data_IF_314592566653
#
_entry.id   IF_314592566653
#
_cell.length_a   1.000
_cell.length_b   1.000
_cell.length_c   1.000
_cell.angle_alpha   90.00
_cell.angle_beta   90.00
_cell.angle_gamma   90.00
#
_symmetry.space_group_name_H-M   'P 1'
#
loop_
_entity.id
_entity.type
_entity.pdbx_description
1 polymer ?
#
# COMPACT_ATOMS: atom_id res chain seq x y z
N UNK A 1 -13.68 -14.99 1.21
CA UNK A 1 -15.63 -14.30 2.02
C UNK A 1 -15.89 -13.59 0.57
N UNK A 2 -16.82 -13.87 0.08
CA UNK A 2 -17.81 -13.05 -0.73
C UNK A 2 -18.32 -11.90 -0.36
N UNK A 3 -18.48 -10.35 -0.92
CA UNK A 3 -18.46 -9.86 -0.14
C UNK A 3 -19.76 -9.38 -0.21
N UNK A 4 -20.44 -9.10 0.99
CA UNK A 4 -21.83 -8.78 1.35
C UNK A 4 -22.36 -6.94 1.24
N UNK A 5 -23.71 -6.45 0.85
CA UNK A 5 -24.28 -5.36 1.06
C UNK A 5 -25.43 -5.52 1.11
N UNK A 6 -26.14 -4.57 1.72
CA UNK A 6 -27.27 -4.69 2.98
C UNK A 6 -27.60 -6.15 3.29
N UNK A 7 -26.67 -6.68 3.63
CA UNK A 7 -26.60 -8.09 4.56
C UNK A 7 -26.75 -9.41 3.10
N UNK A 8 -26.83 -9.06 1.83
CA UNK A 8 -27.25 -9.88 1.01
C UNK A 8 -25.58 -10.23 0.41
N UNK A 9 -25.28 -11.42 -0.14
CA UNK A 9 -23.89 -11.79 -0.77
C UNK A 9 -24.16 -11.15 -2.27
N UNK A 10 -22.75 -10.11 -2.32
CA UNK A 10 -22.95 -9.68 -3.97
C UNK A 10 -21.58 -10.05 -4.72
N UNK A 11 -21.57 -10.13 -5.78
CA UNK A 11 -20.29 -9.63 -6.68
C UNK A 11 -19.34 -9.00 -5.94
N UNK A 12 -18.06 -9.24 -6.69
CA UNK A 12 -16.91 -7.99 -6.11
C UNK A 12 -17.04 -6.34 -7.12
N UNK A 13 -17.61 -6.85 -8.48
CA UNK A 13 -17.74 -5.80 -9.41
C UNK A 13 -19.19 -5.05 -8.67
N UNK A 14 -19.99 -5.60 -8.17
CA UNK A 14 -21.27 -4.92 -7.77
C UNK A 14 -20.84 -4.38 -6.24
N UNK A 15 -20.21 -5.02 -5.54
CA UNK A 15 -19.89 -4.38 -4.67
C UNK A 15 -19.69 -3.21 -4.55
N UNK A 16 -18.48 -2.42 -5.39
CA UNK A 16 -17.53 -1.24 -6.01
C UNK A 16 -18.88 -0.90 -6.32
N UNK A 17 -19.33 -0.84 -7.39
CA UNK A 17 -20.21 0.19 -7.92
C UNK A 17 -21.46 0.28 -6.95
N UNK A 18 -21.79 -0.09 -6.39
CA UNK A 18 -22.93 0.17 -4.93
C UNK A 18 -22.68 0.49 -3.72
N UNK A 19 -21.06 0.54 -3.28
CA UNK A 19 -20.48 1.09 -2.34
C UNK A 19 -20.11 2.55 -2.88
N UNK A 20 -19.60 2.73 -4.33
CA UNK A 20 -19.32 3.96 -4.47
C UNK A 20 -20.63 4.73 -4.78
N UNK A 21 -22.00 4.13 -5.61
CA UNK A 21 -23.19 4.68 -5.40
C UNK A 21 -23.74 5.36 -3.69
N UNK A 22 -23.68 4.87 -3.03
CA UNK A 22 -23.78 5.04 -1.48
C UNK A 22 -22.91 5.85 -1.12
N UNK A 23 -21.39 6.43 -1.47
CA UNK A 23 -20.72 7.25 -1.42
C UNK A 23 -21.01 8.75 -2.04
N UNK A 24 -21.58 8.72 -2.85
CA UNK A 24 -22.30 9.53 -3.54
C UNK A 24 -23.61 10.04 -3.05
N UNK A 25 -24.32 9.32 -2.12
CA UNK A 25 -25.67 10.22 -1.27
C UNK A 25 -26.36 9.58 -2.11
N UNK A 26 -25.85 8.38 -2.85
CA UNK A 26 -27.31 7.38 -3.26
C UNK A 26 -28.04 6.65 -2.45
N UNK A 27 -29.56 6.75 -2.10
CA UNK A 27 -30.71 6.50 -1.23
C UNK A 27 -31.16 4.99 -1.71
N UNK A 28 -30.55 3.79 -1.24
CA UNK A 28 -31.66 2.49 -2.16
C UNK A 28 -31.22 0.96 -1.18
N UNK A 29 -31.88 0.51 -1.57
CA UNK A 29 -31.90 -0.91 -0.07
C UNK A 29 -32.20 -1.83 -1.07
N UNK A 30 -30.72 -3.18 -0.81
CA UNK A 30 -31.01 -4.78 -1.24
C UNK A 30 -31.79 -5.38 -0.43
N UNK A 31 -32.67 -5.75 -1.24
CA UNK A 31 -33.98 -7.02 -0.66
C UNK A 31 -33.49 -8.57 -0.85
N UNK A 32 -32.02 -8.69 -1.90
CA UNK A 32 -31.67 -9.49 -2.71
C UNK A 32 -30.35 -9.41 -3.70
N UNK A 33 -29.33 -10.17 -3.36
CA UNK A 33 -28.32 -10.02 -4.39
C UNK A 33 -27.60 -11.43 -4.83
N UNK A 34 -26.80 -11.86 -4.82
CA UNK A 34 -25.91 -12.91 -5.08
C UNK A 34 -26.66 -14.02 -4.55
N UNK A 35 -26.86 -15.15 -5.08
CA UNK A 35 -27.93 -16.77 -4.59
C UNK A 35 -26.77 -17.66 -4.81
N UNK A 36 -26.05 -18.73 -4.17
CA UNK A 36 -25.72 -20.00 -4.39
C UNK A 36 -26.79 -20.94 -4.69
N UNK A 37 -26.81 -22.08 -5.88
CA UNK A 37 -27.46 -23.09 -6.45
C UNK A 37 -28.48 -23.71 -4.74
N UNK A 38 -27.61 -23.66 -3.77
CA UNK A 38 -28.22 -24.20 -2.90
C UNK A 38 -29.28 -23.27 -1.72
N UNK A 39 -28.76 -21.70 -1.83
CA UNK A 39 -29.96 -20.72 -1.29
C UNK A 39 -31.07 -20.97 -2.57
N UNK A 40 -31.18 -21.27 -3.86
CA UNK A 40 -32.00 -20.98 -4.79
C UNK A 40 -32.65 -22.60 -4.75
N UNK A 41 -32.18 -23.21 -4.55
CA UNK A 41 -32.51 -24.90 -3.77
C UNK A 41 -33.96 -24.70 -2.58
N UNK A 42 -33.22 -23.88 -1.86
CA UNK A 42 -34.38 -24.04 -0.58
C UNK A 42 -35.52 -23.17 -0.63
N UNK A 43 -35.00 -22.48 -2.04
CA UNK A 43 -36.32 -20.90 -1.89
C UNK A 43 -37.41 -21.43 -2.94
N UNK A 44 -37.00 -22.35 -3.63
CA UNK A 44 -37.08 -23.09 -4.69
C UNK A 44 -38.64 -24.41 -3.97
N UNK A 45 -37.61 -24.96 -3.05
CA UNK A 45 -38.93 -26.20 -2.80
C UNK A 45 -39.57 -25.65 -1.41
N UNK A 46 -39.69 -24.31 -0.58
CA UNK A 46 -40.66 -23.72 -0.08
C UNK A 46 -41.91 -23.07 -0.78
N UNK A 47 -41.55 -22.39 -2.25
CA UNK A 47 -42.09 -21.87 -2.95
C UNK A 47 -43.07 -23.66 -3.71
N UNK A 48 -42.50 -24.81 -3.99
CA UNK A 48 -43.27 -25.66 -4.31
C UNK A 48 -44.25 -26.21 -2.93
N UNK A 49 -43.43 -26.15 -2.04
CA UNK A 49 -44.51 -26.28 -0.75
C UNK A 49 -45.53 -25.53 -0.42
N UNK A 50 -45.74 -23.98 -1.08
CA UNK A 50 -46.79 -23.42 -1.06
C UNK A 50 -46.74 -22.51 0.17
N UNK A 51 -45.56 -22.27 1.12
CA UNK A 51 -44.72 -21.84 2.00
C UNK A 51 -44.31 -20.70 1.93
N UNK A 52 -43.49 -20.46 0.52
CA UNK A 52 -42.61 -19.32 0.33
C UNK A 52 -42.78 -18.78 -0.85
N UNK A 53 -42.13 -17.54 -1.12
CA UNK A 53 -43.02 -16.62 -2.29
C UNK A 53 -42.34 -17.12 -3.78
N UNK A 54 -42.79 -16.82 -4.74
CA UNK A 54 -42.49 -16.71 -5.98
C UNK A 54 -40.89 -17.24 -6.30
N UNK A 55 -40.32 -19.01 -6.68
CA UNK A 55 -39.23 -18.90 -7.07
C UNK A 55 -38.84 -19.86 -8.34
N UNK A 56 -38.02 -19.21 -8.88
CA UNK A 56 -37.67 -20.07 -10.79
C UNK A 56 -36.90 -21.41 -9.56
N UNK A 57 -36.62 -22.52 -11.04
CA UNK A 57 -36.07 -23.61 -10.65
C UNK A 57 -35.03 -23.44 -10.74
N UNK A 58 -33.70 -24.14 -9.73
CA UNK A 58 -32.27 -23.43 -9.52
C UNK A 58 -31.78 -24.13 -10.67
N UNK A 59 -30.99 -23.42 -11.34
CA UNK A 59 -30.31 -23.54 -12.11
C UNK A 59 -28.67 -22.06 -12.18
N UNK A 60 -27.70 -22.78 -13.18
CA UNK A 60 -26.25 -22.31 -12.90
C UNK A 60 -26.62 -20.69 -13.33
N UNK A 61 -27.05 -20.71 -14.43
CA UNK A 61 -27.30 -19.19 -14.96
C UNK A 61 -28.73 -18.71 -14.59
N UNK A 62 -29.62 -18.84 -13.93
CA UNK A 62 -30.69 -18.02 -12.95
C UNK A 62 -30.08 -16.85 -12.67
N UNK A 63 -30.68 -15.49 -13.40
CA UNK A 63 -30.08 -14.22 -12.70
C UNK A 63 -29.41 -13.79 -11.64
N UNK A 64 -30.10 -14.48 -10.11
CA UNK A 64 -29.19 -14.38 -9.41
C UNK A 64 -27.87 -15.30 -8.76
N UNK A 65 -27.72 -16.11 -9.99
CA UNK A 65 -26.65 -16.99 -9.61
C UNK A 65 -25.39 -17.11 -10.50
N UNK A 66 -25.66 -16.75 -12.05
CA UNK A 66 -25.13 -16.69 -12.65
C UNK A 66 -23.19 -17.29 -12.99
N UNK A 67 -23.22 -18.77 -12.24
CA UNK A 67 -22.21 -19.31 -12.15
C UNK A 67 -20.63 -18.94 -12.69
N UNK A 68 -19.92 -18.42 -11.93
CA UNK A 68 -18.31 -17.67 -13.17
C UNK A 68 -18.40 -16.29 -13.38
N UNK A 69 -19.59 -15.70 -13.22
CA UNK A 69 -20.06 -14.20 -13.64
C UNK A 69 -20.10 -13.29 -12.55
N UNK A 70 -19.96 -12.37 -12.68
CA UNK A 70 -19.75 -11.39 -11.60
C UNK A 70 -21.03 -9.70 -11.84
N UNK A 71 -22.03 -10.34 -13.07
CA UNK A 71 -23.20 -9.48 -13.33
C UNK A 71 -24.36 -10.16 -12.54
N UNK A 72 -24.50 -11.05 -11.65
CA UNK A 72 -25.68 -11.59 -11.40
C UNK A 72 -26.77 -10.25 -11.04
N UNK A 73 -28.39 -10.47 -11.05
CA UNK A 73 -29.42 -9.54 -10.73
C UNK A 73 -29.01 -9.00 -9.20
N UNK A 74 -29.57 -8.19 -9.13
CA UNK A 74 -29.99 -7.28 -7.78
C UNK A 74 -31.41 -6.79 -7.82
N UNK A 75 -31.78 -7.61 -6.46
CA UNK A 75 -33.54 -7.07 -6.27
C UNK A 75 -32.99 -5.49 -5.01
N UNK A 76 -33.72 -5.40 -5.27
CA UNK A 76 -34.09 -3.19 -4.87
C UNK A 76 -35.51 -2.85 -4.33
N UNK A 77 -35.23 -2.39 -2.65
CA UNK A 77 -36.57 -2.32 -2.61
C UNK A 77 -36.80 -0.93 -3.55
N UNK A 78 -37.90 -0.74 -3.87
CA UNK A 78 -38.89 0.01 -4.63
C UNK A 78 -39.25 1.14 -3.92
N UNK A 79 -39.38 1.49 -2.37
CA UNK A 79 -39.68 2.51 -1.80
C UNK A 79 -38.85 3.17 -0.81
N UNK A 80 -37.76 3.14 -0.29
CA UNK A 80 -36.22 3.25 0.25
C UNK A 80 -36.00 4.19 -0.89
N UNK A 81 -36.12 5.24 -0.35
CA UNK A 81 -34.67 6.73 -1.09
C UNK A 81 -34.95 6.70 -2.25
N UNK A 82 -36.31 6.47 -3.01
CA UNK A 82 -36.17 6.88 -4.01
C UNK A 82 -36.14 5.40 -5.03
N UNK A 83 -35.77 4.33 -4.42
CA UNK A 83 -35.52 2.84 -4.77
C UNK A 83 -34.99 2.85 -6.32
N UNK A 84 -35.33 1.81 -7.22
CA UNK A 84 -34.52 1.60 -8.15
C UNK A 84 -34.16 2.77 -9.14
N UNK A 85 -35.25 3.58 -9.24
CA UNK A 85 -35.37 4.43 -10.08
C UNK A 85 -34.23 5.78 -9.94
N UNK A 86 -33.41 5.57 -8.69
CA UNK A 86 -32.69 6.56 -8.28
C UNK A 86 -31.41 5.83 -8.36
N UNK A 87 -31.05 4.27 -8.19
CA UNK A 87 -30.23 3.62 -7.91
C UNK A 87 -29.84 3.60 -9.84
N UNK A 88 -30.66 3.64 -11.05
CA UNK A 88 -30.47 2.79 -12.45
C UNK A 88 -29.86 4.18 -12.67
N UNK A 89 -30.31 5.56 -12.06
CA UNK A 89 -30.13 6.81 -12.90
C UNK A 89 -29.19 7.27 -12.12
N UNK A 90 -27.86 6.82 -11.29
CA UNK A 90 -26.80 6.84 -10.87
C UNK A 90 -25.86 6.05 -11.82
N UNK A 91 -26.21 4.94 -11.84
CA UNK A 91 -25.80 3.71 -12.56
C UNK A 91 -25.24 3.94 -14.38
N UNK A 92 -26.73 4.67 -14.90
CA UNK A 92 -26.53 5.38 -16.37
C UNK A 92 -25.33 6.38 -16.24
N UNK A 93 -25.56 7.02 -15.93
CA UNK A 93 -24.28 8.63 -15.14
C UNK A 93 -23.01 8.01 -15.21
N UNK A 94 -23.04 6.81 -14.59
CA UNK A 94 -21.80 6.18 -14.27
C UNK A 94 -21.11 5.25 -15.33
N UNK A 95 -21.78 5.00 -16.49
CA UNK A 95 -21.48 4.37 -17.78
C UNK A 95 -22.23 3.17 -17.37
N UNK A 96 -22.74 2.15 -16.51
CA UNK A 96 -23.58 1.00 -16.57
C UNK A 96 -24.88 0.99 -17.00
N UNK A 97 -25.50 0.36 -17.80
CA UNK A 97 -26.88 0.09 -18.51
C UNK A 97 -27.31 -0.73 -17.57
N UNK A 98 -28.70 -0.58 -17.60
CA UNK A 98 -29.70 -1.78 -16.41
C UNK A 98 -30.67 -1.84 -16.76
N UNK A 99 -31.06 -3.10 -16.84
CA UNK A 99 -32.91 -3.40 -17.39
C UNK A 99 -33.62 -4.07 -16.27
N UNK A 100 -35.06 -4.39 -16.13
CA UNK A 100 -35.55 -4.67 -15.75
C UNK A 100 -36.47 -5.97 -16.35
N UNK A 101 -35.97 -6.92 -16.21
CA UNK A 101 -35.92 -8.13 -17.56
C UNK A 101 -37.06 -8.76 -17.38
N UNK A 102 -37.63 -8.92 -15.79
CA UNK A 102 -38.81 -9.76 -15.63
C UNK A 102 -39.63 -8.58 -15.45
N UNK A 103 -41.17 -8.90 -16.11
CA UNK A 103 -42.15 -8.58 -16.15
C UNK A 103 -43.15 -8.48 -14.70
N UNK A 104 -43.35 -7.54 -14.35
CA UNK A 104 -44.10 -7.54 -12.78
C UNK A 104 -43.31 -7.21 -11.84
N UNK A 105 -42.06 -7.13 -11.93
CA UNK A 105 -40.41 -6.97 -10.86
C UNK A 105 -39.72 -5.88 -10.91
N UNK A 106 -40.79 -4.54 -10.96
CA UNK A 106 -39.75 -3.58 -10.84
C UNK A 106 -39.20 -3.35 -10.27
N UNK A 107 -38.59 -4.16 -9.00
CA UNK A 107 -37.40 -4.42 -8.12
C UNK A 107 -36.42 -5.23 -8.94
N UNK A 108 -36.29 -5.85 -9.87
CA UNK A 108 -35.04 -6.56 -10.06
C UNK A 108 -34.15 -6.14 -10.98
N UNK A 109 -32.93 -6.12 -10.75
CA UNK A 109 -32.09 -5.10 -11.90
C UNK A 109 -31.05 -6.02 -12.41
N UNK A 110 -31.04 -6.03 -13.39
CA UNK A 110 -30.21 -6.81 -14.57
C UNK A 110 -29.15 -5.72 -14.90
N UNK A 111 -27.55 -6.08 -14.82
CA UNK A 111 -26.95 -5.37 -15.56
C UNK A 111 -26.82 -5.82 -17.17
N UNK A 112 -27.32 -4.49 -18.12
CA UNK A 112 -27.20 -4.67 -19.34
C UNK A 112 -26.02 -5.92 -19.99
N UNK A 113 -24.66 -5.20 -19.46
CA UNK A 113 -23.20 -6.12 -20.19
C UNK A 113 -22.51 -6.60 -18.72
N UNK A 114 -22.17 -7.61 -18.65
CA UNK A 114 -21.07 -8.19 -17.47
C UNK A 114 -19.84 -7.09 -18.01
N UNK A 115 -19.35 -6.70 -19.03
CA UNK A 115 -18.08 -5.89 -19.40
C UNK A 115 -18.27 -4.61 -19.23
N UNK A 116 -19.60 -3.70 -18.94
CA UNK A 116 -19.81 -2.89 -18.34
C UNK A 116 -20.10 -2.37 -16.80
N UNK A 117 -20.17 -3.67 -16.57
CA UNK A 117 -20.08 -3.57 -14.70
C UNK A 117 -18.91 -3.85 -14.43
N UNK A 118 -18.06 -4.54 -14.95
CA UNK A 118 -16.39 -4.81 -14.74
C UNK A 118 -15.80 -3.50 -14.94
N UNK A 119 -16.28 -2.63 -16.09
CA UNK A 119 -15.32 -1.48 -16.39
C UNK A 119 -15.93 -0.29 -15.49
N UNK A 120 -16.91 -0.38 -15.10
CA UNK A 120 -18.00 0.50 -14.03
C UNK A 120 -17.36 0.49 -12.53
N UNK A 121 -16.94 -0.97 -11.97
CA UNK A 121 -16.26 -1.35 -10.96
C UNK A 121 -14.61 -0.77 -10.84
N UNK A 122 -14.41 -1.43 -11.63
CA UNK A 122 -12.65 -0.40 -12.12
C UNK A 122 -12.67 0.66 -11.81
N UNK A 123 -13.39 1.29 -12.29
CA UNK A 123 -13.14 2.63 -12.61
C UNK A 123 -14.19 3.64 -11.02
N UNK A 124 -15.19 2.64 -10.49
CA UNK A 124 -15.60 3.57 -9.27
C UNK A 124 -14.93 2.63 -8.18
N UNK A 125 -14.23 1.44 -8.67
CA UNK A 125 -13.75 0.89 -7.50
C UNK A 125 -12.10 1.02 -7.37
N UNK A 126 -11.58 1.67 -7.58
CA UNK A 126 -10.80 3.07 -7.66
C UNK A 126 -10.24 3.61 -6.02
N UNK A 127 -8.99 3.59 -5.57
CA UNK A 127 -8.89 3.83 -4.47
C UNK A 127 -8.61 5.42 -4.72
N UNK A 128 -9.03 6.52 -4.09
CA UNK A 128 -8.43 7.91 -4.61
C UNK A 128 -7.20 8.00 -4.49
N UNK A 129 -6.30 8.36 -5.75
CA UNK A 129 -4.70 8.75 -5.51
C UNK A 129 -4.18 9.82 -4.49
N UNK A 130 -3.01 10.01 -4.55
CA UNK A 130 -2.64 11.04 -3.47
C UNK A 130 -2.77 12.30 -4.47
N UNK A 131 -2.53 12.54 -5.99
CA UNK A 131 -2.80 13.70 -6.78
C UNK A 131 -4.64 13.88 -6.58
N UNK A 132 -5.35 13.31 -6.93
CA UNK A 132 -6.86 12.48 -6.75
C UNK A 132 -7.01 13.69 -5.52
N UNK A 133 -6.88 13.00 -4.00
CA UNK A 133 -6.81 13.84 -2.81
C UNK A 133 -6.06 14.88 -2.84
N UNK A 134 -5.50 14.76 -3.39
CA UNK A 134 -4.61 17.01 -3.37
C UNK A 134 -5.07 17.69 -4.72
N UNK A 135 -6.06 16.71 -5.26
CA UNK A 135 -7.09 17.96 -5.96
C UNK A 135 -8.42 18.49 -5.31
N UNK A 136 -8.85 17.79 -4.66
CA UNK A 136 -9.94 18.00 -4.16
C UNK A 136 -9.43 18.95 -2.82
N UNK A 137 -8.35 18.36 -1.94
CA UNK A 137 -7.76 18.96 -0.86
C UNK A 137 -6.60 19.32 -1.00
N UNK A 138 -6.09 20.49 -1.34
CA UNK A 138 -4.77 20.37 -1.27
C UNK A 138 -3.88 21.25 -0.15
N UNK A 139 -2.62 20.58 0.26
CA UNK A 139 -2.19 20.38 1.46
C UNK A 139 -1.79 21.83 1.73
N UNK A 140 -2.41 22.54 3.35
CA UNK A 140 -2.13 24.11 3.27
C UNK A 140 -1.96 24.12 5.00
N UNK A 141 -1.58 25.16 5.52
CA UNK A 141 -0.71 25.26 7.02
C UNK A 141 -2.02 24.80 7.66
N UNK A 142 -1.87 23.73 8.59
CA UNK A 142 -2.57 23.30 9.31
C UNK A 142 -3.41 22.15 8.90
N UNK A 143 -3.17 21.20 7.74
CA UNK A 143 -3.98 20.15 7.20
C UNK A 143 -2.91 19.36 7.46
N UNK A 144 -4.39 18.15 8.25
CA UNK A 144 -3.99 16.88 8.79
C UNK A 144 -4.24 16.10 7.60
N UNK A 145 -3.10 15.10 6.80
CA UNK A 145 -3.43 14.56 5.81
C UNK A 145 -2.50 13.38 5.89
N UNK A 146 -2.43 11.68 5.59
CA UNK A 146 -1.40 11.32 5.49
C UNK A 146 -0.14 11.58 4.34
N UNK A 147 -0.51 12.77 3.36
CA UNK A 147 0.26 12.82 2.07
C UNK A 147 1.10 13.80 2.69
N UNK A 148 0.68 14.46 4.13
CA UNK A 148 1.83 15.28 4.96
C UNK A 148 3.60 14.70 5.17
N UNK A 149 3.41 13.35 5.36
CA UNK A 149 4.37 12.89 5.55
C UNK A 149 5.19 12.21 4.40
N UNK A 150 4.67 12.08 3.29
CA UNK A 150 5.46 12.04 2.12
C UNK A 150 5.75 13.61 1.88
N UNK A 151 5.82 14.29 1.76
CA UNK A 151 5.89 15.50 1.32
C UNK A 151 7.13 15.65 2.13
N UNK A 152 7.33 15.49 3.63
CA UNK A 152 8.20 15.76 4.37
C UNK A 152 9.75 15.21 3.90
N UNK A 153 9.08 13.65 3.90
CA UNK A 153 9.82 12.84 3.42
C UNK A 153 10.81 13.67 1.88
N UNK A 154 10.04 13.83 1.00
CA UNK A 154 10.86 14.65 -0.09
C UNK A 154 11.63 15.60 0.58
N UNK A 155 11.05 16.54 1.37
CA UNK A 155 11.43 17.72 1.63
C UNK A 155 12.90 17.47 2.21
N UNK A 156 13.22 16.77 3.31
CA UNK A 156 13.99 15.94 3.85
C UNK A 156 14.99 15.66 3.06
N UNK A 157 14.99 14.95 1.83
CA UNK A 157 15.62 14.55 0.50
C UNK A 157 16.24 15.60 0.12
N UNK A 158 15.50 16.89 -0.18
CA UNK A 158 15.66 18.02 -0.92
C UNK A 158 16.93 18.87 0.07
N UNK A 159 16.80 18.47 0.93
CA UNK A 159 17.43 19.12 2.11
C UNK A 159 17.21 20.66 2.40
N UNK A 160 15.36 20.59 2.63
CA UNK A 160 14.90 21.86 2.84
C UNK A 160 14.55 21.87 4.09
N UNK A 161 14.19 20.45 5.16
CA UNK A 161 14.09 20.60 6.48
C UNK A 161 15.23 19.59 6.73
N UNK A 162 15.83 20.50 8.40
CA UNK A 162 16.25 19.63 9.33
C UNK A 162 15.47 19.27 10.36
N UNK A 163 16.20 18.34 11.70
CA UNK A 163 15.30 17.82 13.05
C UNK A 163 14.41 17.22 12.88
N UNK A 164 13.64 17.19 14.48
CA UNK A 164 12.13 17.05 14.35
C UNK A 164 11.16 17.76 14.05
N UNK A 165 10.46 17.50 12.78
CA UNK A 165 8.81 18.13 12.51
C UNK A 165 7.82 17.14 12.59
N UNK A 166 6.72 18.02 13.22
CA UNK A 166 5.26 16.96 13.05
C UNK A 166 5.05 16.66 11.81
N UNK A 167 5.29 15.39 11.49
CA UNK A 167 4.56 14.49 10.46
C UNK A 167 3.18 14.31 9.89
N UNK A 168 2.62 14.23 11.25
CA UNK A 168 0.97 14.76 11.18
C UNK A 168 0.37 16.19 10.55
N UNK A 169 0.67 16.82 10.99
CA UNK A 169 0.04 18.22 10.02
C UNK A 169 1.16 19.07 9.41
N UNK A 170 0.49 19.86 8.56
CA UNK A 170 1.02 20.57 7.30
C UNK A 170 1.91 21.88 8.29
N UNK A 171 3.00 22.15 9.16
CA UNK A 171 3.12 23.09 9.83
C UNK A 171 4.13 23.98 9.05
N UNK A 172 4.27 25.06 10.00
CA UNK A 172 4.76 26.33 9.08
C UNK A 172 6.32 26.21 8.51
N UNK A 173 7.23 25.63 9.08
CA UNK A 173 8.24 24.62 8.99
C UNK A 173 8.31 23.66 7.60
N UNK A 174 7.27 23.06 7.25
CA UNK A 174 6.66 22.47 5.92
C UNK A 174 6.47 23.58 4.91
N UNK A 175 5.89 24.11 5.40
CA UNK A 175 5.24 25.79 4.08
C UNK A 175 6.40 26.40 3.81
N UNK A 176 7.37 26.32 4.89
CA UNK A 176 8.56 27.49 3.89
C UNK A 176 9.23 26.79 3.38
N UNK A 177 9.20 25.61 3.93
CA UNK A 177 10.28 24.36 2.86
C UNK A 177 10.05 24.26 1.57
N UNK A 178 8.60 24.07 1.52
CA UNK A 178 7.64 23.82 0.36
C UNK A 178 7.60 25.15 -0.75
N UNK A 179 7.62 26.46 -0.33
CA UNK A 179 7.78 27.91 -0.59
C UNK A 179 9.04 27.60 -1.24
N UNK A 180 10.02 27.46 -0.61
CA UNK A 180 11.70 27.06 -1.07
C UNK A 180 11.55 26.39 -1.59
N UNK A 181 11.17 25.40 -1.98
CA UNK A 181 11.08 24.27 -3.16
C UNK A 181 10.11 24.67 -4.26
N UNK A 182 9.21 25.44 -4.51
CA UNK A 182 8.33 25.85 -5.49
C UNK A 182 9.03 27.09 -6.03
N UNK A 183 9.91 27.85 -5.74
CA UNK A 183 11.14 29.10 -6.27
C UNK A 183 11.86 27.88 -7.04
N UNK A 184 12.70 27.13 -6.16
CA UNK A 184 13.90 26.41 -6.95
C UNK A 184 13.58 25.28 -8.54
N UNK A 185 12.25 25.11 -8.39
CA UNK A 185 11.69 24.66 -9.45
C UNK A 185 10.84 25.19 -10.81
N UNK A 186 11.02 26.53 -10.48
CA UNK A 186 9.68 27.44 -10.94
C UNK A 186 8.22 27.34 -11.08
N UNK A 187 8.14 26.83 -10.17
CA UNK A 187 6.51 26.96 -9.41
C UNK A 187 6.32 28.07 -8.53
N UNK A 188 5.00 28.65 -8.83
CA UNK A 188 4.27 29.64 -7.86
C UNK A 188 4.34 29.09 -6.50
N UNK A 189 5.39 30.06 -5.90
CA UNK A 189 5.77 29.65 -4.52
C UNK A 189 4.81 30.05 -3.18
N UNK A 190 3.88 29.61 -3.36
CA UNK A 190 2.25 30.26 -2.96
C UNK A 190 2.74 28.87 -1.36
N UNK A 191 3.45 27.95 -1.25
CA UNK A 191 3.66 27.27 -0.28
C UNK A 191 2.53 26.31 0.10
N UNK A 192 1.57 25.91 -0.89
CA UNK A 192 0.43 25.09 -1.25
C UNK A 192 0.95 23.86 -1.63
N UNK A 193 0.67 22.28 -1.29
CA UNK A 193 0.87 21.31 -1.92
C UNK A 193 -0.20 20.48 -3.15
N UNK A 194 -0.47 21.16 -4.10
CA UNK A 194 -1.52 20.91 -4.88
C UNK A 194 -0.90 19.83 -6.16
N UNK A 195 -1.71 18.88 -7.03
CA UNK A 195 -1.12 18.12 -7.88
C UNK A 195 0.11 18.19 -8.63
N UNK A 196 0.94 19.92 -8.66
CA UNK A 196 1.56 20.05 -9.91
C UNK A 196 2.91 20.09 -8.69
N UNK A 197 2.89 20.54 -7.74
CA UNK A 197 3.52 20.69 -6.52
C UNK A 197 4.02 19.09 -5.82
N UNK A 198 3.44 18.38 -5.94
CA UNK A 198 3.33 17.05 -5.70
C UNK A 198 4.59 16.76 -6.25
N UNK A 199 3.56 16.45 -7.68
CA UNK A 199 3.95 15.80 -8.50
C UNK A 199 5.86 16.32 -8.92
N UNK A 200 6.35 17.45 -8.90
CA UNK A 200 7.72 18.21 -8.88
C UNK A 200 8.37 17.36 -7.81
N UNK A 201 8.08 17.50 -6.15
CA UNK A 201 8.59 16.79 -5.50
C UNK A 201 9.20 15.37 -5.37
N UNK A 202 8.19 14.61 -5.91
CA UNK A 202 7.68 13.24 -6.60
C UNK A 202 8.76 12.72 -7.72
N UNK A 203 8.86 13.50 -8.86
CA UNK A 203 9.65 13.48 -10.00
C UNK A 203 11.34 13.85 -9.88
N UNK A 204 11.47 14.73 -8.48
CA UNK A 204 12.33 15.04 -8.26
C UNK A 204 13.59 14.36 -6.92
N UNK A 205 12.55 13.96 -6.12
CA UNK A 205 13.05 13.36 -4.72
C UNK A 205 11.92 11.87 -4.35
N UNK A 206 11.10 11.73 -4.95
CA UNK A 206 10.82 10.49 -5.41
C UNK A 206 11.76 9.58 -6.12
N UNK A 207 11.72 8.03 -5.29
CA UNK A 207 12.40 7.25 -6.46
C UNK A 207 12.31 7.36 -8.02
N UNK A 208 13.09 7.55 -8.66
CA UNK A 208 13.62 7.03 -10.33
C UNK A 208 13.90 5.85 -10.33
N UNK A 209 13.41 5.03 -11.21
CA UNK A 209 13.59 3.43 -11.45
C UNK A 209 14.87 4.04 -12.34
N UNK A 210 16.10 3.41 -11.99
CA UNK A 210 16.88 3.63 -13.01
C UNK A 210 16.92 3.48 -14.69
N UNK A 211 16.90 4.65 -15.13
CA UNK A 211 16.94 4.21 -16.45
C UNK A 211 18.47 5.04 -17.03
N UNK A 212 19.59 4.42 -17.48
CA UNK A 212 20.58 4.42 -18.09
C UNK A 212 21.54 5.64 -18.02
N UNK A 213 22.50 5.88 -17.05
CA UNK A 213 23.95 5.61 -17.81
C UNK A 213 24.69 5.31 -16.48
N UNK A 214 26.38 5.02 -17.52
CA UNK A 214 27.54 4.92 -16.75
C UNK A 214 27.87 3.82 -16.10
N UNK A 215 28.60 3.04 -16.41
CA UNK A 215 30.20 2.91 -16.34
C UNK A 215 31.51 2.85 -17.27
N UNK A 216 32.09 3.43 -17.30
CA UNK A 216 33.14 3.32 -17.74
C UNK A 216 34.22 3.08 -16.56
N UNK A 217 35.11 2.40 -17.18
CA UNK A 217 36.08 1.65 -16.22
C UNK A 217 37.15 2.58 -15.89
N UNK A 218 37.57 2.24 -14.69
CA UNK A 218 39.19 2.71 -14.65
C UNK A 218 40.49 1.78 -14.19
N UNK A 219 41.50 1.88 -14.82
CA UNK A 219 42.33 0.89 -14.11
C UNK A 219 42.87 0.65 -13.05
N UNK A 220 43.33 -0.50 -13.10
CA UNK A 220 44.21 -0.95 -11.68
C UNK A 220 45.60 -0.29 -11.26
N UNK A 221 45.51 -0.61 -9.46
CA UNK A 221 46.36 0.08 -9.00
C UNK A 221 46.62 1.47 -8.14
N UNK A 222 46.70 0.39 -6.66
CA UNK A 222 47.08 0.95 -5.26
C UNK A 222 46.26 0.46 -4.46
N UNK A 223 46.22 0.01 -3.53
CA UNK A 223 46.30 -0.53 -2.40
C UNK A 223 44.81 0.08 -1.62
N UNK A 224 43.60 -0.74 -1.77
CA UNK A 224 42.35 -0.35 -1.41
C UNK A 224 42.20 -0.16 -0.19
N UNK A 225 41.56 0.70 0.43
CA UNK A 225 40.84 0.95 2.03
C UNK A 225 40.27 -0.26 2.28
N UNK A 226 40.57 -0.52 3.68
CA UNK A 226 39.44 -1.71 4.36
C UNK A 226 37.83 -1.70 3.88
N UNK A 227 38.06 -2.77 3.18
CA UNK A 227 36.08 -3.09 2.55
C UNK A 227 35.25 -2.69 3.25
N UNK A 228 34.69 -1.54 2.80
CA UNK A 228 33.48 -1.32 3.14
C UNK A 228 32.49 -1.81 3.45
N UNK A 229 32.19 -2.23 4.67
CA UNK A 229 30.87 -3.39 4.92
C UNK A 229 30.00 -3.39 4.17
N UNK A 230 29.04 -4.25 4.00
CA UNK A 230 28.02 -5.11 3.21
C UNK A 230 27.10 -5.64 4.04
N UNK A 231 26.18 -5.85 3.67
CA UNK A 231 25.24 -7.26 4.37
C UNK A 231 25.44 -8.32 3.84
N UNK A 232 25.30 -9.30 4.91
CA UNK A 232 26.11 -10.40 4.67
C UNK A 232 24.70 -11.54 4.79
N UNK A 233 25.01 -12.65 3.81
CA UNK A 233 23.99 -14.03 3.93
C UNK A 233 23.45 -14.11 4.68
N UNK A 234 24.00 -14.21 6.27
CA UNK A 234 23.66 -14.22 7.78
C UNK A 234 22.49 -13.07 8.03
N UNK A 235 22.68 -11.58 7.53
CA UNK A 235 22.36 -10.41 7.66
C UNK A 235 20.92 -10.23 6.43
N UNK A 236 21.07 -10.88 5.82
CA UNK A 236 19.58 -11.38 4.82
C UNK A 236 18.62 -11.82 5.58
N UNK A 237 19.08 -13.31 6.06
CA UNK A 237 18.46 -14.25 6.51
C UNK A 237 17.82 -13.40 7.89
N UNK A 238 18.66 -12.89 8.39
CA UNK A 238 17.80 -12.41 9.64
C UNK A 238 16.39 -11.44 8.82
N UNK A 239 16.59 -10.40 8.06
CA UNK A 239 15.81 -9.90 7.59
C UNK A 239 14.48 -10.96 7.08
N UNK A 240 14.66 -11.27 6.12
CA UNK A 240 13.68 -12.24 5.70
C UNK A 240 12.69 -13.16 6.60
N UNK A 241 13.46 -13.52 8.04
CA UNK A 241 12.81 -14.10 8.70
C UNK A 241 11.95 -13.15 9.47
N UNK A 242 11.73 -12.09 9.20
CA UNK A 242 10.86 -11.17 9.96
C UNK A 242 9.90 -9.93 9.05
N UNK A 243 10.39 -9.97 7.55
CA UNK A 243 9.47 -9.17 6.66
C UNK A 243 8.39 -9.92 5.68
N UNK A 244 8.69 -10.92 5.99
CA UNK A 244 7.86 -11.89 4.98
C UNK A 244 7.63 -12.19 3.62
N UNK A 245 8.15 -12.65 2.80
CA UNK A 245 7.76 -13.19 1.41
C UNK A 245 6.44 -12.97 0.63
N UNK A 246 6.65 -11.90 -0.34
CA UNK A 246 5.34 -11.80 -1.24
C UNK A 246 6.06 -11.91 -2.86
N UNK A 247 5.78 -13.02 -3.41
CA UNK A 247 6.08 -13.11 -4.54
C UNK A 247 5.32 -12.16 -5.93
N UNK A 248 4.49 -11.75 -5.46
CA UNK A 248 3.37 -11.03 -6.40
C UNK A 248 3.30 -9.48 -5.46
N UNK A 249 3.02 -8.45 -6.06
CA UNK A 249 2.63 -7.05 -5.36
C UNK A 249 1.60 -7.19 -4.80
N UNK A 250 1.54 -6.88 -3.83
CA UNK A 250 0.45 -6.45 -3.02
C UNK A 250 0.15 -4.77 -1.91
N UNK A 251 -0.84 -4.99 -1.77
CA UNK A 251 -0.87 -3.34 -1.19
C UNK A 251 -0.89 -3.66 0.60
N UNK A 252 0.63 -3.06 1.05
CA UNK A 252 0.40 -2.87 2.82
C UNK A 252 -0.52 -2.57 3.67
N UNK A 253 -0.56 -2.62 4.58
CA UNK A 253 -1.43 -2.34 5.59
C UNK A 253 -1.55 -0.59 5.96
N UNK A 254 -0.84 0.14 5.01
CA UNK A 254 -0.71 1.60 4.73
C UNK A 254 -1.51 1.67 3.17
N UNK A 255 -1.89 0.68 2.57
CA UNK A 255 -2.23 1.04 1.14
C UNK A 255 -1.49 0.82 0.14
N UNK A 256 -0.01 0.85 0.17
CA UNK A 256 1.23 0.95 -0.62
C UNK A 256 1.28 -0.32 -1.39
N UNK A 257 1.71 -0.06 -2.90
CA UNK A 257 1.99 -1.12 -3.50
C UNK A 257 3.46 -1.53 -3.09
N UNK A 258 3.60 -2.76 -2.47
CA UNK A 258 5.02 -3.49 -2.02
C UNK A 258 4.76 -4.79 -2.46
N UNK A 259 5.96 -5.40 -3.02
CA UNK A 259 6.50 -6.72 -2.99
C UNK A 259 7.97 -7.28 -2.49
N UNK A 260 7.81 -8.55 -2.49
CA UNK A 260 9.46 -9.57 -1.90
C UNK A 260 9.04 -9.04 -0.31
N UNK A 261 10.24 -8.84 0.32
CA UNK A 261 10.82 -8.78 1.90
C UNK A 261 10.33 -7.23 1.71
N UNK A 262 8.98 -6.65 1.45
CA UNK A 262 8.46 -5.32 1.78
C UNK A 262 9.53 -4.28 0.90
N UNK A 263 10.02 -4.11 0.06
CA UNK A 263 10.16 -3.62 -0.87
C UNK A 263 9.20 -2.39 -1.76
N UNK A 264 8.62 -1.73 -1.54
CA UNK A 264 7.99 -0.26 -1.39
C UNK A 264 8.16 -0.50 -3.13
N UNK A 265 7.24 -0.49 -3.81
CA UNK A 265 7.48 0.31 -5.35
C UNK A 265 6.65 1.31 -5.29
N UNK A 266 5.46 1.88 -4.80
CA UNK A 266 5.37 3.08 -4.95
C UNK A 266 4.20 3.00 -3.98
N UNK A 267 3.54 4.45 -3.77
CA UNK A 267 2.74 5.04 -2.76
C UNK A 267 1.25 4.38 -3.73
N UNK A 268 0.40 4.23 -2.62
CA UNK A 268 -1.21 3.92 -3.44
C UNK A 268 -0.60 2.44 -4.01
N UNK A 269 -2.35 1.56 -4.55
CA UNK A 269 -2.31 0.28 -4.73
C UNK A 269 -1.83 -0.45 -5.60
N UNK A 270 -1.49 -1.27 -5.87
CA UNK A 270 -0.78 -2.13 -6.85
C UNK A 270 -1.78 -2.76 -8.04
N UNK A 271 -0.69 -1.68 -9.41
CA UNK A 271 -1.30 -1.14 -10.20
C UNK A 271 -1.20 -2.63 -11.56
N UNK A 272 -1.76 -2.64 -13.02
CA UNK A 272 -1.51 -3.33 -13.93
C UNK A 272 -0.11 -3.57 -14.29
N UNK A 273 0.66 -2.34 -13.86
CA UNK A 273 2.03 -2.11 -14.68
C UNK A 273 3.23 -2.31 -13.44
N UNK A 274 2.99 -3.16 -12.20
CA UNK A 274 3.30 -3.58 -11.25
C UNK A 274 2.87 -5.43 -11.60
N UNK A 275 2.20 -5.61 -12.07
CA UNK A 275 1.86 -6.81 -12.31
C UNK A 275 2.52 -7.02 -13.42
N UNK A 276 3.07 -6.53 -14.05
CA UNK A 276 3.72 -6.61 -15.83
C UNK A 276 5.56 -6.40 -15.26
N UNK A 277 5.94 -5.47 -14.22
CA UNK A 277 6.98 -5.01 -14.44
C UNK A 277 8.22 -5.81 -13.94
N UNK A 278 9.61 -6.07 -14.43
CA UNK A 278 10.43 -7.04 -13.86
C UNK A 278 11.09 -5.79 -12.92
N UNK A 279 11.82 -5.92 -11.39
CA UNK A 279 12.31 -4.92 -10.62
C UNK A 279 14.04 -5.74 -10.56
N UNK A 280 14.30 -6.82 -11.04
CA UNK A 280 15.98 -7.04 -11.17
C UNK A 280 15.96 -7.61 -12.44
N UNK A 281 17.63 -7.19 -12.74
CA UNK A 281 17.57 -7.95 -14.13
C UNK A 281 17.45 -9.14 -14.53
N UNK A 282 17.14 -9.86 -15.48
CA UNK A 282 16.73 -10.83 -15.86
C UNK A 282 15.85 -11.68 -15.09
N UNK A 283 14.54 -11.15 -14.46
CA UNK A 283 13.94 -11.52 -14.21
C UNK A 283 13.00 -12.68 -14.89
N UNK A 284 12.99 -13.85 -13.80
CA UNK A 284 12.28 -14.63 -15.21
C UNK A 284 11.10 -14.70 -15.60
N UNK A 285 10.23 -13.95 -14.78
CA UNK A 285 9.00 -13.99 -14.88
C UNK A 285 7.93 -12.41 -14.32
N UNK A 286 8.33 -11.65 -15.20
CA UNK A 286 7.68 -10.52 -15.02
C UNK A 286 6.38 -10.56 -14.02
N UNK A 287 6.25 -9.89 -13.11
CA UNK A 287 5.30 -9.18 -12.24
C UNK A 287 5.51 -10.37 -11.32
N UNK A 288 5.89 -11.19 -11.01
CA UNK A 288 6.45 -12.21 -10.08
C UNK A 288 7.70 -12.57 -9.90
N UNK A 289 8.57 -12.16 -8.91
CA UNK A 289 9.61 -12.32 -8.04
C UNK A 289 9.46 -14.07 -7.23
N UNK A 290 10.78 -14.73 -7.84
CA UNK A 290 11.56 -15.77 -7.24
C UNK A 290 11.37 -15.61 -5.37
N UNK A 291 11.74 -16.33 -5.14
CA UNK A 291 12.77 -16.25 -3.31
C UNK A 291 14.23 -15.34 -4.05
N UNK A 292 14.77 -15.65 -4.53
CA UNK A 292 16.31 -15.69 -4.84
C UNK A 292 16.38 -14.03 -5.64
N UNK A 293 15.09 -13.74 -6.49
CA UNK A 293 15.27 -12.68 -7.34
C UNK A 293 14.86 -11.41 -6.01
N UNK A 294 13.55 -11.72 -4.82
CA UNK A 294 13.85 -10.64 -3.76
C UNK A 294 14.63 -10.58 -2.74
N UNK A 295 15.33 -11.54 -2.44
CA UNK A 295 16.51 -11.73 -2.02
C UNK A 295 17.48 -10.76 -2.49
N UNK A 296 17.73 -11.01 -4.00
CA UNK A 296 18.52 -9.79 -5.20
C UNK A 296 17.65 -8.43 -4.76
N UNK A 297 16.85 -8.45 -4.74
CA UNK A 297 16.62 -6.77 -4.64
C UNK A 297 16.30 -6.03 -3.33
N UNK A 298 16.21 -7.38 -2.30
CA UNK A 298 16.51 -6.11 -0.67
C UNK A 298 17.90 -6.38 -0.53
N UNK A 299 18.93 -6.71 -1.23
CA UNK A 299 20.24 -6.90 -1.20
C UNK A 299 20.46 -5.39 -1.78
N UNK A 300 20.18 -5.24 -3.00
CA UNK A 300 20.03 -3.76 -3.92
C UNK A 300 19.65 -2.67 -3.08
N UNK A 301 18.34 -3.06 -2.27
CA UNK A 301 17.77 -1.65 -1.49
C UNK A 301 18.30 -1.64 -0.39
N UNK A 302 19.20 -1.87 0.51
CA UNK A 302 19.81 -2.30 1.29
C UNK A 302 20.97 -1.58 1.00
N UNK A 303 21.87 -1.94 0.03
CA UNK A 303 23.22 -1.10 -0.08
C UNK A 303 22.87 0.22 -0.61
N UNK A 304 21.66 0.65 -1.43
CA UNK A 304 21.30 2.08 -2.19
C UNK A 304 20.70 2.77 -0.84
N UNK A 305 20.09 2.31 -0.04
CA UNK A 305 19.17 3.05 1.39
C UNK A 305 19.59 3.27 2.36
N UNK A 306 20.17 2.26 3.07
CA UNK A 306 20.04 1.52 4.86
C UNK A 306 21.67 1.47 5.23
N UNK A 307 22.67 0.63 4.09
CA UNK A 307 24.07 0.46 4.27
C UNK A 307 24.67 1.98 4.46
N UNK A 308 24.39 2.94 3.51
CA UNK A 308 24.97 4.46 3.97
C UNK A 308 24.87 5.22 5.16
N UNK A 309 23.59 4.80 5.75
CA UNK A 309 23.61 4.89 7.17
C UNK A 309 24.42 4.88 8.81
N UNK A 310 24.45 3.27 8.16
CA UNK A 310 25.04 2.35 9.01
C UNK A 310 26.50 2.71 8.58
N UNK A 311 27.29 2.96 7.61
CA UNK A 311 28.52 3.28 7.07
C UNK A 311 28.99 4.51 7.27
N UNK A 312 27.92 5.72 7.31
CA UNK A 312 28.72 7.37 8.08
C UNK A 312 28.69 7.47 9.02
N UNK A 313 28.50 5.65 10.28
CA UNK A 313 28.96 6.36 11.55
C UNK A 313 30.12 6.56 11.46
N UNK A 314 31.55 5.60 10.49
CA UNK A 314 32.27 5.75 10.21
C UNK A 314 33.32 5.48 11.53
N UNK A 315 32.72 3.85 12.13
CA UNK A 315 32.65 3.04 13.27
C UNK A 315 33.86 2.11 12.75
N UNK A 316 34.82 0.97 13.38
CA UNK A 316 35.03 -0.22 12.63
C UNK A 316 34.41 -1.44 13.50
N UNK A 317 33.43 -1.03 12.71
CA UNK A 317 32.15 -2.43 13.60
C UNK A 317 32.30 -3.97 12.78
N UNK A 318 32.40 -4.85 13.55
CA UNK A 318 32.34 -6.33 12.94
C UNK A 318 30.99 -6.29 12.33
N UNK A 319 31.34 -8.19 11.05
CA UNK A 319 30.28 -7.96 10.32
C UNK A 319 28.81 -7.83 10.63
N UNK A 320 28.92 -8.60 11.79
CA UNK A 320 27.55 -9.04 12.86
C UNK A 320 26.87 -7.87 13.46
N UNK A 321 27.81 -6.81 13.89
CA UNK A 321 27.17 -5.22 13.98
C UNK A 321 26.45 -4.77 13.09
N UNK A 322 27.11 -4.85 11.51
CA UNK A 322 27.08 -3.99 10.39
C UNK A 322 25.41 -4.74 10.32
N UNK A 323 25.50 -6.12 9.89
CA UNK A 323 24.09 -6.93 9.94
C UNK A 323 22.75 -6.26 10.69
N UNK A 324 23.19 -6.53 11.94
CA UNK A 324 22.20 -5.94 13.14
C UNK A 324 21.84 -4.74 12.72
N UNK A 325 22.57 -3.79 12.63
CA UNK A 325 22.23 -2.37 12.60
C UNK A 325 21.64 -2.12 11.38
N UNK A 326 22.17 -2.57 9.52
CA UNK A 326 21.20 -2.47 8.21
C UNK A 326 20.18 -3.39 8.81
N UNK A 327 19.77 -4.47 9.77
CA UNK A 327 18.65 -4.53 10.04
C UNK A 327 17.66 -4.03 10.99
N UNK A 328 17.91 -3.64 12.01
CA UNK A 328 17.64 -2.78 12.82
C UNK A 328 17.19 -1.36 12.18
N UNK A 329 17.60 -0.66 11.11
CA UNK A 329 17.06 0.97 10.67
C UNK A 329 16.44 0.32 9.12
N UNK A 330 16.31 -0.88 8.77
CA UNK A 330 15.63 -1.52 7.71
C UNK A 330 13.92 -1.31 8.39
N UNK A 331 13.86 -1.99 9.47
CA UNK A 331 12.46 -1.39 10.18
C UNK A 331 12.19 -0.40 10.96
N UNK A 332 12.98 0.42 11.60
CA UNK A 332 12.40 1.42 12.28
C UNK A 332 12.98 3.12 11.39
N UNK A 333 13.81 2.74 10.51
CA UNK A 333 14.55 4.32 9.27
C UNK A 333 15.75 4.50 9.99
N UNK A 334 16.39 5.06 9.31
CA UNK A 334 18.09 5.22 9.60
C UNK A 334 18.23 6.46 10.60
N UNK A 335 17.02 7.26 10.52
CA UNK A 335 17.21 8.00 11.75
C UNK A 335 17.42 7.49 13.17
N UNK A 336 17.19 6.44 13.34
CA UNK A 336 17.41 5.59 14.39
C UNK A 336 19.11 5.52 15.05
N UNK A 337 19.65 5.60 14.24
CA UNK A 337 21.46 6.43 14.20
C UNK A 337 21.66 7.29 14.89
N UNK A 338 20.95 8.04 14.57
CA UNK A 338 21.27 9.60 15.35
C UNK A 338 21.80 9.94 16.69
N UNK A 339 22.55 10.84 16.94
CA UNK A 339 23.20 10.76 18.43
C UNK A 339 22.51 11.59 18.98
N UNK A 340 21.02 12.22 19.33
CA UNK A 340 20.19 12.27 20.16
C UNK A 340 19.56 10.58 20.61
N UNK A 341 19.67 9.63 20.01
CA UNK A 341 19.28 8.66 20.17
C UNK A 341 20.12 7.32 21.22
N UNK A 342 19.44 6.81 22.09
CA UNK A 342 20.28 5.93 23.10
C UNK A 342 21.30 5.37 22.14
N UNK A 343 20.63 4.32 21.47
CA UNK A 343 21.94 3.38 20.29
C UNK A 343 22.98 4.61 19.37
N UNK A 344 22.53 5.59 19.14
CA UNK A 344 23.17 6.30 18.19
C UNK A 344 24.67 7.04 19.48
N UNK A 345 23.84 7.34 20.19
CA UNK A 345 24.79 8.00 21.23
C UNK A 345 26.11 6.92 21.73
N UNK A 346 25.20 5.27 21.91
CA UNK A 346 26.28 4.39 22.80
C UNK A 346 27.11 4.04 21.43
N UNK A 347 26.91 3.79 20.22
CA UNK A 347 27.71 3.74 19.32
C UNK A 347 28.93 4.24 18.82
N UNK A 348 28.65 5.78 19.00
CA UNK A 348 29.27 7.00 19.05
C UNK A 348 30.99 6.79 20.11
N UNK A 349 29.75 6.23 21.37
CA UNK A 349 30.75 5.93 22.89
C UNK A 349 31.27 4.90 22.93
N UNK A 350 31.45 4.36 21.54
CA UNK A 350 31.96 2.49 21.21
C UNK A 350 31.43 1.26 22.27
N UNK A 351 30.52 1.70 23.30
CA UNK A 351 29.32 0.91 24.75
C UNK A 351 28.74 -0.05 23.47
N UNK A 352 29.62 -0.82 23.46
CA UNK A 352 29.00 -1.87 22.08
C UNK A 352 28.07 -2.93 23.08
N UNK A 353 28.43 -3.21 24.59
CA UNK A 353 26.76 -3.70 24.90
C UNK A 353 25.48 -3.13 25.16
N UNK A 354 25.80 -1.99 25.39
CA UNK A 354 24.81 -0.81 26.03
C UNK A 354 24.26 -0.50 24.48
N UNK A 355 24.99 -0.35 23.06
CA UNK A 355 24.11 0.02 22.23
C UNK A 355 23.42 -1.76 21.47
N UNK A 356 23.72 -2.72 22.16
CA UNK A 356 23.19 -3.67 21.56
C UNK A 356 21.91 -3.89 22.53
N UNK A 357 22.06 -3.63 23.65
CA UNK A 357 20.61 -3.53 24.58
C UNK A 357 19.68 -2.36 24.30
N UNK A 358 19.84 -1.27 23.92
CA UNK A 358 19.73 -0.21 23.38
C UNK A 358 18.68 -0.78 22.23
N UNK A 359 18.90 -1.10 21.15
CA UNK A 359 18.10 -2.15 20.11
C UNK A 359 16.77 -3.17 20.76
N UNK A 360 16.79 -3.48 22.65
CA UNK A 360 15.47 -3.99 22.81
C UNK A 360 14.61 -2.73 22.87
N UNK A 361 14.76 -1.79 23.04
CA UNK A 361 13.86 -0.56 23.50
C UNK A 361 12.87 0.04 22.62
N UNK A 362 13.22 -0.58 20.86
CA UNK A 362 12.08 -0.30 19.81
C UNK A 362 11.60 -1.61 19.78
N UNK A 363 10.79 -2.02 20.50
CA UNK A 363 9.73 -3.35 20.45
C UNK A 363 8.50 -2.48 20.81
N UNK A 364 8.19 -1.26 20.46
CA UNK A 364 6.94 -0.84 20.90
C UNK A 364 6.09 -0.49 19.67
N UNK A 365 4.70 -0.50 19.83
CA UNK A 365 3.71 0.31 18.63
C UNK A 365 2.31 0.37 19.09
N UNK A 366 1.78 1.51 18.13
CA UNK A 366 0.10 1.93 18.78
C UNK A 366 0.16 3.00 19.35
N UNK A 367 -1.59 3.21 20.25
CA UNK A 367 -1.42 4.55 20.98
C UNK A 367 -2.24 4.14 21.65
N UNK A 368 -1.82 3.95 22.76
CA UNK A 368 -0.57 4.36 23.77
C UNK A 368 0.71 3.19 23.15
N UNK A 369 1.91 3.06 22.77
CA UNK A 369 2.82 2.43 22.73
C UNK A 369 3.00 1.60 23.81
N UNK A 370 2.42 0.16 23.11
CA UNK A 370 2.49 -1.45 23.41
C UNK A 370 3.86 -2.14 23.35
N UNK A 371 4.37 -2.65 24.10
CA UNK A 371 5.12 -3.83 23.27
C UNK A 371 4.34 -4.47 22.67
N UNK A 372 5.32 -5.24 21.27
CA UNK A 372 4.86 -6.41 20.51
C UNK A 372 5.51 -7.45 20.37
N UNK A 373 5.08 -8.35 20.29
CA UNK A 373 5.95 -9.53 20.33
C UNK A 373 6.57 -10.04 19.57
N UNK A 374 6.31 -9.34 17.76
CA UNK A 374 6.72 -9.72 16.99
C UNK A 374 8.32 -8.71 16.93
N UNK A 375 8.19 -7.65 17.44
CA UNK A 375 9.22 -6.57 17.21
C UNK A 375 10.08 -7.10 18.35
N UNK A 376 9.66 -7.11 19.69
CA UNK A 376 10.63 -8.25 20.95
C UNK A 376 11.23 -8.63 20.40
N UNK A 377 10.70 -9.86 19.62
CA UNK A 377 11.34 -11.51 19.11
C UNK A 377 12.62 -10.63 17.97
N UNK A 378 12.38 -9.64 16.79
CA UNK A 378 13.12 -9.32 15.85
C UNK A 378 14.45 -8.34 16.54
N UNK A 379 13.92 -7.90 17.81
CA UNK A 379 14.92 -7.09 18.29
C UNK A 379 16.01 -7.91 19.21
N UNK A 380 15.42 -8.90 19.82
CA UNK A 380 16.35 -10.63 20.35
C UNK A 380 17.50 -10.96 19.60
N UNK A 381 17.00 -11.20 18.35
CA UNK A 381 17.51 -11.63 17.52
C UNK A 381 18.81 -11.00 16.67
N UNK A 382 18.02 -9.27 16.46
CA UNK A 382 19.20 -8.22 16.06
C UNK A 382 20.22 -7.80 16.73
N UNK A 383 20.00 -8.14 18.53
CA UNK A 383 20.96 -8.20 19.67
C UNK A 383 22.12 -9.30 19.70
N UNK A 384 21.52 -10.36 19.18
CA UNK A 384 22.42 -11.50 19.00
C UNK A 384 23.26 -11.34 17.91
N UNK A 385 22.72 -11.08 16.76
CA UNK A 385 23.69 -10.84 15.70
C UNK A 385 24.30 -9.91 16.14
N UNK A 386 24.41 -8.44 16.87
CA UNK A 386 25.41 -7.71 16.96
C UNK A 386 26.30 -8.22 18.08
N UNK A 387 25.92 -8.97 19.16
CA UNK A 387 26.98 -9.49 20.21
C UNK A 387 28.21 -10.80 19.50
N UNK A 388 27.82 -11.45 18.81
CA UNK A 388 27.91 -12.62 18.05
C UNK A 388 27.78 -13.99 18.48
N UNK A 389 26.46 -14.17 19.51
CA UNK A 389 26.04 -14.80 19.55
C UNK A 389 24.70 -15.88 18.99
N UNK A 390 24.70 -15.76 17.88
CA UNK A 390 23.95 -16.08 16.83
C UNK A 390 24.48 -16.47 15.42
#
# INVERSE_FOLDING_TARGET
>A
MTPSFDGHHVSDDWFKVLTAARRAGVSFRLNSGRRTLAEQQRLYDLYRAGVGNLAAVPSPTAPHIRVGRQDHALDVDVAFGGGVAVLRSWLRGHGLATSLTVAGEPWHVEADSAGELRAAAKRLGRKPTVLDRLRARPLTRGTRAPEVRAVLTYLRRARLISGSVDSAVYGATLERAVRTFQRRVGLVADGVVGPKTFAALRRRYGWRVWSRRAAAKPAAGTEAPPATLRISATGLDLIEQFEGFFARPYDDPAGHATVGYGHLLHLGPVTAADRAASWVARQQTPGQLTDAEARQLLRQQLAADYEPAVQALALPLTQGQHDALVSFVYNVGTGALASSTGIGRALRERRWVVAADELLRWDKAGVPPQPLPGLTRRRRAERARFLGIA
#
